data_IF_286711761862
#
_entry.id   IF_286711761862
#
_cell.length_a   1.000
_cell.length_b   1.000
_cell.length_c   1.000
_cell.angle_alpha   90.00
_cell.angle_beta   90.00
_cell.angle_gamma   90.00
#
_symmetry.space_group_name_H-M   'P 1'
#
loop_
_entity.id
_entity.type
_entity.pdbx_description
1 polymer ?
#
# COMPACT_ATOMS: atom_id res chain seq x y z
N UNK A 1 -1.78 -25.35 -19.30
CA UNK A 1 -2.35 -24.21 -19.64
C UNK A 1 -1.99 -23.38 -18.18
N UNK A 2 -1.12 -22.52 -17.84
CA UNK A 2 -1.48 -21.77 -17.02
C UNK A 2 -2.42 -20.59 -17.17
N UNK A 3 -3.72 -20.58 -16.82
CA UNK A 3 -4.90 -19.98 -17.00
C UNK A 3 -4.71 -18.61 -15.92
N UNK A 4 -4.85 -17.17 -16.12
CA UNK A 4 -5.02 -16.56 -15.11
C UNK A 4 -6.39 -16.48 -14.07
N UNK A 5 -5.95 -16.29 -12.91
CA UNK A 5 -6.69 -16.62 -11.63
C UNK A 5 -7.88 -16.23 -11.82
N UNK A 6 -8.91 -16.84 -11.43
CA UNK A 6 -10.56 -16.40 -11.84
C UNK A 6 -10.49 -14.78 -11.07
N UNK A 7 -10.37 -15.08 -10.31
CA UNK A 7 -10.25 -13.56 -8.84
C UNK A 7 -9.62 -12.66 -9.60
N UNK A 8 -8.38 -12.42 -10.22
CA UNK A 8 -7.73 -11.51 -11.00
C UNK A 8 -9.04 -10.98 -12.32
N UNK A 9 -9.33 -12.39 -13.22
CA UNK A 9 -10.24 -11.82 -13.87
C UNK A 9 -11.48 -11.03 -13.56
N UNK A 10 -11.94 -11.60 -12.82
CA UNK A 10 -13.49 -10.54 -11.78
C UNK A 10 -12.66 -9.50 -11.95
N UNK A 11 -11.68 -9.71 -11.01
CA UNK A 11 -11.45 -7.91 -10.50
C UNK A 11 -10.84 -7.22 -11.37
N UNK A 12 -9.94 -7.90 -12.47
CA UNK A 12 -9.95 -6.66 -13.53
C UNK A 12 -11.12 -6.36 -14.95
N UNK A 13 -12.10 -7.13 -14.61
CA UNK A 13 -13.51 -6.29 -15.25
C UNK A 13 -14.28 -5.44 -14.10
N UNK A 14 -13.69 -5.60 -12.83
CA UNK A 14 -14.76 -4.32 -12.09
C UNK A 14 -14.12 -2.88 -13.17
N UNK A 15 -12.93 -3.05 -13.66
CA UNK A 15 -12.67 -1.65 -14.06
C UNK A 15 -12.94 -1.68 -16.05
N UNK A 16 -13.90 -2.28 -16.15
CA UNK A 16 -14.23 -1.82 -17.32
C UNK A 16 -15.95 -1.44 -17.41
N UNK A 17 -15.70 -0.79 -18.21
CA UNK A 17 -17.21 0.12 -18.46
C UNK A 17 -17.77 0.06 -20.06
N UNK A 18 -18.93 0.11 -19.89
CA UNK A 18 -19.56 0.09 -21.84
C UNK A 18 -18.79 1.15 -22.72
N UNK A 19 -18.92 1.46 -23.52
CA UNK A 19 -18.14 2.08 -24.34
C UNK A 19 -19.13 2.83 -24.87
N UNK A 20 -19.47 4.33 -24.59
CA UNK A 20 -20.65 4.90 -25.33
C UNK A 20 -20.81 4.90 -26.71
N UNK A 21 -19.29 4.75 -27.94
CA UNK A 21 -19.57 4.89 -29.24
C UNK A 21 -19.29 3.45 -30.03
N UNK A 22 -19.28 2.70 -29.34
CA UNK A 22 -19.60 1.19 -30.01
C UNK A 22 -20.88 0.86 -29.24
N UNK A 23 -21.99 -0.15 -30.20
CA UNK A 23 -23.12 -0.82 -29.88
C UNK A 23 -22.96 -1.93 -28.90
N UNK A 24 -21.73 -2.16 -28.84
CA UNK A 24 -21.10 -3.73 -28.41
C UNK A 24 -19.62 -3.88 -27.85
N UNK A 25 -19.46 -2.79 -27.43
CA UNK A 25 -18.42 -2.64 -26.71
C UNK A 25 -17.58 -2.66 -25.33
N UNK A 26 -16.51 -2.67 -24.79
CA UNK A 26 -16.32 -2.09 -23.21
C UNK A 26 -15.01 -1.53 -23.00
N UNK A 27 -15.07 -0.52 -22.60
CA UNK A 27 -13.57 0.21 -22.43
C UNK A 27 -13.02 0.28 -21.20
N UNK A 28 -11.83 0.39 -20.27
CA UNK A 28 -11.05 0.33 -19.13
C UNK A 28 -11.63 2.06 -18.89
N UNK A 29 -11.91 2.06 -17.30
CA UNK A 29 -11.92 3.21 -17.15
C UNK A 29 -10.79 4.05 -16.57
N UNK A 30 -10.01 3.45 -16.99
CA UNK A 30 -8.27 4.58 -16.76
C UNK A 30 -7.91 3.95 -18.53
N UNK A 31 -6.92 5.62 -18.49
CA UNK A 31 -5.79 5.77 -19.39
C UNK A 31 -4.50 4.74 -19.54
N UNK A 32 -5.26 3.64 -20.43
CA UNK A 32 -3.72 3.01 -20.14
C UNK A 32 -2.85 3.15 -20.67
N UNK A 33 -2.44 4.47 -21.60
CA UNK A 33 -1.33 4.81 -21.73
C UNK A 33 -0.42 5.55 -20.44
N UNK A 34 -1.09 6.06 -19.57
CA UNK A 34 -0.94 6.79 -18.64
C UNK A 34 -0.42 5.54 -17.32
N UNK A 35 -1.13 4.63 -17.38
CA UNK A 35 -1.29 3.11 -16.43
C UNK A 35 0.32 3.09 -16.86
N UNK A 36 0.45 2.75 -18.31
CA UNK A 36 1.93 2.35 -18.83
C UNK A 36 2.90 3.55 -18.48
N UNK A 37 2.61 4.23 -18.46
CA UNK A 37 3.88 5.94 -18.31
C UNK A 37 4.05 5.78 -16.29
N UNK A 38 3.13 4.88 -15.70
CA UNK A 38 3.35 5.28 -14.34
C UNK A 38 4.11 3.95 -13.74
N UNK A 39 3.51 3.03 -14.76
CA UNK A 39 3.95 1.33 -14.16
C UNK A 39 5.63 1.29 -14.50
N UNK A 40 6.09 1.97 -15.86
CA UNK A 40 7.58 1.86 -16.05
C UNK A 40 7.89 2.68 -15.22
N UNK A 41 7.69 4.02 -14.25
CA UNK A 41 8.24 4.76 -13.30
C UNK A 41 8.31 4.46 -12.47
N UNK A 42 7.71 3.25 -11.64
CA UNK A 42 7.47 2.90 -9.96
C UNK A 42 8.38 2.27 -10.12
N UNK A 43 9.32 1.76 -10.70
CA UNK A 43 10.57 1.29 -10.12
C UNK A 43 11.58 2.18 -9.90
N UNK A 44 11.94 3.18 -10.57
CA UNK A 44 12.55 4.12 -9.85
C UNK A 44 12.08 5.23 -9.15
N UNK A 45 10.72 4.85 -8.14
CA UNK A 45 10.73 5.86 -7.09
C UNK A 45 11.14 5.79 -5.43
N UNK A 46 11.37 6.06 -4.81
CA UNK A 46 11.96 6.17 -3.79
C UNK A 46 10.42 6.74 -2.53
N UNK A 47 10.05 5.76 -2.14
CA UNK A 47 9.14 5.94 -1.28
C UNK A 47 9.82 5.81 0.20
N UNK A 48 10.78 5.30 0.54
CA UNK A 48 11.49 5.47 1.63
C UNK A 48 11.87 7.35 2.32
N UNK A 49 12.05 7.79 1.17
CA UNK A 49 12.55 9.33 1.09
C UNK A 49 11.50 10.11 1.20
N UNK A 50 10.25 9.52 0.58
CA UNK A 50 8.92 9.74 1.39
C UNK A 50 8.36 9.94 2.65
N UNK A 51 8.50 8.34 3.31
CA UNK A 51 8.31 8.46 4.79
C UNK A 51 9.52 9.27 5.42
N UNK A 52 10.31 9.36 5.08
CA UNK A 52 11.67 10.22 6.12
C UNK A 52 10.88 11.77 6.25
N UNK A 53 10.73 12.04 4.89
CA UNK A 53 10.74 13.50 4.62
C UNK A 53 9.43 13.80 5.32
N UNK A 54 8.49 13.41 5.21
CA UNK A 54 7.04 13.48 6.58
C UNK A 54 6.84 13.08 7.49
N UNK A 55 7.77 12.64 7.69
CA UNK A 55 7.86 11.85 9.25
C UNK A 55 8.32 13.05 10.00
N UNK A 56 9.84 13.45 9.45
CA UNK A 56 10.80 14.57 9.86
C UNK A 56 10.19 16.05 9.61
N UNK A 57 8.80 16.33 8.85
CA UNK A 57 8.51 17.35 8.74
C UNK A 57 7.64 18.14 10.16
N UNK A 58 8.08 19.06 10.20
CA UNK A 58 7.96 20.29 11.63
C UNK A 58 6.29 20.74 11.38
N UNK A 59 5.99 20.35 10.18
CA UNK A 59 4.16 21.09 10.06
C UNK A 59 3.19 19.84 10.62
N UNK A 60 3.93 18.48 11.31
CA UNK A 60 3.05 17.18 11.51
C UNK A 60 2.76 17.47 13.43
N UNK A 61 3.02 18.74 13.41
CA UNK A 61 2.67 18.48 15.43
C UNK A 61 1.23 17.48 15.34
N UNK A 62 1.04 16.84 15.84
CA UNK A 62 -0.23 15.70 16.23
C UNK A 62 -0.67 14.87 15.20
N UNK A 63 0.36 14.61 14.30
CA UNK A 63 -0.29 13.24 13.25
C UNK A 63 0.51 12.01 13.64
N UNK A 64 0.13 11.00 13.74
CA UNK A 64 0.72 9.74 14.18
C UNK A 64 0.96 8.78 12.23
N UNK A 65 2.06 8.08 12.27
CA UNK A 65 1.83 7.47 10.82
C UNK A 65 2.18 6.05 11.47
N UNK A 66 1.77 5.27 10.71
CA UNK A 66 1.55 3.48 11.01
C UNK A 66 2.09 2.83 9.62
N UNK A 67 3.38 2.50 9.65
CA UNK A 67 3.59 1.43 8.20
C UNK A 67 3.10 0.09 8.96
N UNK A 68 1.88 -0.52 7.81
CA UNK A 68 1.61 -1.91 7.94
C UNK A 68 2.47 -2.99 7.03
N UNK A 69 3.31 -3.43 6.92
CA UNK A 69 3.56 -4.65 5.83
C UNK A 69 3.41 -6.43 6.02
N UNK A 70 3.60 -6.72 5.40
CA UNK A 70 3.24 -8.01 4.83
C UNK A 70 4.14 -8.36 5.07
N UNK A 71 4.10 -9.61 6.00
CA UNK A 71 5.38 -10.34 6.41
C UNK A 71 6.08 -12.00 5.59
N UNK A 72 5.43 -11.86 4.65
CA UNK A 72 5.84 -13.10 3.79
C UNK A 72 6.23 -12.42 2.24
N UNK A 73 5.99 -10.82 2.68
CA UNK A 73 6.46 -10.35 0.95
C UNK A 73 7.87 -10.12 1.16
N UNK A 74 8.55 -11.28 -0.01
CA UNK A 74 10.37 -10.63 -0.16
C UNK A 74 10.40 -9.33 -0.80
N UNK A 75 10.05 -8.66 -1.08
CA UNK A 75 10.40 -7.12 -1.49
C UNK A 75 10.49 -6.66 -0.38
N UNK A 76 9.86 -7.07 0.86
CA UNK A 76 10.84 -6.20 1.99
C UNK A 76 12.08 -6.19 2.35
N UNK A 77 13.29 -6.04 1.57
CA UNK A 77 14.70 -6.35 1.50
C UNK A 77 14.85 -6.17 3.33
N UNK A 78 16.12 -6.29 3.38
CA UNK A 78 16.87 -6.14 4.66
C UNK A 78 17.30 -4.51 4.53
N UNK A 79 17.43 -4.03 3.50
CA UNK A 79 17.77 -2.34 3.70
C UNK A 79 17.06 -2.08 4.15
N UNK A 80 15.43 -2.21 3.20
CA UNK A 80 14.30 -1.46 3.71
C UNK A 80 13.79 -1.21 5.09
N UNK A 81 13.72 -2.29 5.41
CA UNK A 81 14.12 -3.03 6.81
C UNK A 81 14.44 -2.43 8.00
N UNK A 82 15.70 -1.90 7.39
CA UNK A 82 16.94 -1.08 8.22
C UNK A 82 16.45 0.61 8.59
N UNK A 83 16.39 0.84 7.23
CA UNK A 83 15.71 2.42 6.97
C UNK A 83 14.57 2.54 7.50
N UNK A 84 13.43 1.68 7.27
CA UNK A 84 12.04 2.05 8.49
C UNK A 84 12.29 1.82 9.84
N UNK A 85 13.47 1.07 10.14
CA UNK A 85 13.64 1.64 12.05
C UNK A 85 14.64 2.34 12.14
N UNK A 86 15.61 3.18 11.13
CA UNK A 86 15.91 4.29 11.72
C UNK A 86 15.18 5.35 11.90
N UNK A 87 13.78 5.73 11.27
CA UNK A 87 12.29 6.61 10.55
C UNK A 87 11.83 6.28 12.22
N UNK A 88 11.96 5.26 12.62
CA UNK A 88 10.90 5.12 13.68
C UNK A 88 11.86 5.44 14.91
N UNK A 89 13.36 5.42 14.81
CA UNK A 89 13.80 5.71 16.33
C UNK A 89 13.99 7.03 16.13
N UNK A 90 14.02 7.64 14.53
CA UNK A 90 14.02 9.29 14.51
C UNK A 90 12.49 9.71 15.19
N UNK A 91 12.03 9.67 15.03
CA UNK A 91 10.21 9.83 15.12
C UNK A 91 9.64 8.99 15.79
N UNK A 92 9.21 9.39 17.13
CA UNK A 92 8.13 9.00 17.68
C UNK A 92 6.70 8.56 17.58
N UNK A 93 7.09 9.27 16.24
CA UNK A 93 5.37 9.52 15.95
C UNK A 93 5.50 8.82 14.69
N UNK A 94 6.49 8.04 14.46
CA UNK A 94 6.58 6.64 13.28
C UNK A 94 6.38 5.47 13.88
N UNK A 95 5.69 4.43 13.37
CA UNK A 95 5.94 2.92 13.84
C UNK A 95 5.42 2.37 12.37
N UNK A 96 6.31 1.13 13.09
CA UNK A 96 6.23 -0.19 11.61
C UNK A 96 5.38 -1.29 12.44
N UNK A 97 4.33 -1.48 11.66
CA UNK A 97 3.47 -3.00 12.16
C UNK A 97 4.08 -3.89 11.38
N UNK A 98 4.10 -5.52 11.80
CA UNK A 98 4.17 -6.58 10.57
C UNK A 98 3.20 -7.28 10.73
N UNK A 99 2.51 -7.79 9.92
CA UNK A 99 1.23 -8.93 9.48
C UNK A 99 2.30 -10.36 8.95
N UNK A 100 2.74 -10.95 10.25
CA UNK A 100 3.84 -12.31 9.73
C UNK A 100 2.88 -13.24 8.75
N UNK A 101 1.80 -13.47 8.99
CA UNK A 101 0.74 -14.30 8.16
C UNK A 101 0.50 -13.84 6.67
N UNK A 102 0.65 -12.39 5.99
CA UNK A 102 0.29 -12.00 5.19
C UNK A 102 1.10 -12.03 4.08
N UNK A 103 0.58 -12.14 2.87
CA UNK A 103 1.39 -12.29 1.56
C UNK A 103 1.90 -10.80 1.30
N UNK A 104 0.51 -10.47 -0.24
CA UNK A 104 0.66 -9.14 -0.67
C UNK A 104 -0.48 -7.97 -0.27
N UNK A 105 -1.69 -8.85 0.12
CA UNK A 105 -2.85 -8.08 0.37
C UNK A 105 -3.22 -7.98 1.86
N UNK A 106 -2.30 -7.20 2.50
CA UNK A 106 -2.59 -7.57 4.23
C UNK A 106 -4.57 -7.53 4.33
N UNK A 107 -4.83 -6.66 3.50
CA UNK A 107 -6.60 -6.99 4.06
C UNK A 107 -7.45 -8.09 3.35
N UNK A 108 -6.51 -9.00 2.35
CA UNK A 108 -7.73 -10.23 2.37
C UNK A 108 -6.74 -11.08 2.62
N UNK A 109 -5.56 -10.84 3.56
CA UNK A 109 -4.53 -12.22 3.95
C UNK A 109 -4.84 -12.29 5.43
N UNK A 110 -5.00 -10.94 6.04
CA UNK A 110 -4.87 -10.75 7.45
C UNK A 110 -5.76 -9.42 7.79
N UNK A 111 -7.14 -10.27 7.91
CA UNK A 111 -8.20 -8.67 7.92
C UNK A 111 -8.34 -8.56 9.61
N UNK A 112 -8.03 -9.43 10.19
CA UNK A 112 -8.19 -9.03 11.72
C UNK A 112 -7.34 -8.38 12.03
N UNK A 113 -6.05 -9.12 12.46
CA UNK A 113 -4.94 -8.46 12.23
C UNK A 113 -4.10 -6.92 11.99
N UNK A 114 -5.15 -6.36 10.48
CA UNK A 114 -4.95 -5.13 9.88
C UNK A 114 -6.27 -4.13 11.02
N UNK A 115 -6.73 -4.96 11.32
CA UNK A 115 -8.28 -4.11 11.91
C UNK A 115 -7.81 -3.81 13.47
N UNK A 116 -7.21 -4.83 14.44
CA UNK A 116 -6.34 -5.04 15.57
C UNK A 116 -5.28 -3.62 15.30
N UNK A 117 -4.43 -3.49 14.38
CA UNK A 117 -3.60 -2.44 14.62
C UNK A 117 -4.15 -0.94 14.41
N UNK A 118 -4.93 -1.10 13.27
CA UNK A 118 -6.09 -0.08 13.27
C UNK A 118 -6.57 0.45 14.62
N UNK A 119 -7.59 -0.18 15.04
CA UNK A 119 -8.18 0.04 15.84
C UNK A 119 -7.50 0.36 17.48
N UNK A 120 -5.97 -0.71 17.40
CA UNK A 120 -4.57 0.60 18.93
C UNK A 120 -4.44 2.21 18.38
N UNK A 121 -3.80 2.11 16.96
CA UNK A 121 -3.66 3.47 16.47
C UNK A 121 -4.44 4.60 16.31
N UNK A 122 -5.32 4.28 16.33
CA UNK A 122 -6.94 5.01 16.36
C UNK A 122 -6.98 5.48 17.89
N UNK A 123 -7.16 4.32 18.67
CA UNK A 123 -7.10 4.67 20.32
C UNK A 123 -6.66 5.59 20.50
N UNK A 124 -4.75 5.42 20.46
CA UNK A 124 -4.12 5.92 21.21
C UNK A 124 -3.95 7.90 20.44
N UNK A 125 -4.22 8.09 19.30
CA UNK A 125 -4.53 9.21 18.92
C UNK A 125 -5.58 9.77 20.13
N UNK A 126 -6.53 9.46 20.39
CA UNK A 126 -7.56 9.75 20.76
C UNK A 126 -7.55 10.53 22.39
N UNK A 127 -6.54 9.57 22.97
CA UNK A 127 -5.83 9.63 24.13
C UNK A 127 -4.30 10.60 24.75
N UNK A 128 -4.25 11.48 22.96
CA UNK A 128 -3.37 12.71 23.38
C UNK A 128 -4.08 13.88 22.92
#
# INVERSE_FOLDING_TARGET
>A
QKGIDPSICAWMTTNLERDPNVSSGFRFKFDLKIIHDILADFPRQDFIKILRDVSLSKEKIGSQMNIVRAGKNESWTNQILRELLEIEESCKAFRTHVLHNSGHWVHVDDLEGLLGIMHESLNELKRK
#
